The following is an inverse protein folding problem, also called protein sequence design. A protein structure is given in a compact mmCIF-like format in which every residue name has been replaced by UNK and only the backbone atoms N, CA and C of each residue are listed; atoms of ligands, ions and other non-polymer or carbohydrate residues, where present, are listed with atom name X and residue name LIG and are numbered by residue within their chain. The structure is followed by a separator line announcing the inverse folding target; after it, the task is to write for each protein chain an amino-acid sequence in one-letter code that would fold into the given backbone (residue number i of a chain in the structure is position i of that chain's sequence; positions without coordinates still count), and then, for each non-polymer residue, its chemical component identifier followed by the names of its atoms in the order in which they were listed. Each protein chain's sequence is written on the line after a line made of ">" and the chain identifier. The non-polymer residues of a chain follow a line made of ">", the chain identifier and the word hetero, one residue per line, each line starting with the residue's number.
data_IF_779863267105
#
_entry.id   IF_779863267105
#
_cell.length_a   1.000
_cell.length_b   1.000
_cell.length_c   1.000
_cell.angle_alpha   90.00
_cell.angle_beta   90.00
_cell.angle_gamma   90.00
#
_symmetry.space_group_name_H-M   'P 1'
#
loop_
_entity.id
_entity.type
_entity.pdbx_description
1 polymer ?
#
# COMPACT_ATOMS: atom_id res chain seq x y z
N UNK A 1 33.29 82.53 -13.11
CA UNK A 1 31.72 82.16 -13.02
C UNK A 1 32.08 80.43 -13.38
N UNK A 2 32.28 79.89 -12.20
CA UNK A 2 32.54 78.24 -12.55
C UNK A 2 30.65 77.36 -12.46
N UNK A 3 30.78 76.84 -13.25
CA UNK A 3 28.96 76.22 -13.54
C UNK A 3 29.04 74.89 -12.85
N UNK A 4 28.79 74.77 -11.69
CA UNK A 4 29.33 73.07 -11.27
C UNK A 4 28.24 72.04 -11.74
N UNK A 5 28.41 71.09 -12.25
CA UNK A 5 27.39 70.37 -13.26
C UNK A 5 27.35 69.16 -12.08
N UNK A 6 25.81 69.07 -11.77
CA UNK A 6 25.73 68.19 -10.34
C UNK A 6 25.39 66.64 -11.31
N UNK A 7 26.06 65.70 -11.74
CA UNK A 7 25.70 64.51 -12.35
C UNK A 7 24.61 63.39 -11.00
N UNK A 8 23.97 63.13 -11.85
CA UNK A 8 22.64 62.44 -10.98
C UNK A 8 22.65 61.23 -11.44
N UNK A 9 23.37 60.00 -10.58
CA UNK A 9 23.82 58.58 -11.00
C UNK A 9 22.04 57.89 -10.47
N UNK A 10 21.05 57.32 -11.42
CA UNK A 10 20.25 57.00 -10.92
C UNK A 10 20.24 55.04 -10.02
N UNK A 11 20.14 55.34 -9.12
CA UNK A 11 20.06 54.19 -8.06
C UNK A 11 19.20 53.13 -8.86
N UNK A 12 19.71 52.06 -9.89
CA UNK A 12 18.92 50.91 -10.13
C UNK A 12 18.90 49.97 -8.47
N UNK A 13 17.51 49.87 -8.09
CA UNK A 13 17.53 48.89 -7.24
C UNK A 13 16.91 47.97 -7.85
N UNK A 14 17.49 46.92 -8.14
CA UNK A 14 17.47 45.39 -8.42
C UNK A 14 16.57 44.62 -7.49
N UNK A 15 15.30 44.83 -8.20
CA UNK A 15 14.30 43.48 -7.72
C UNK A 15 14.90 42.45 -7.41
N UNK A 16 15.57 41.82 -6.64
CA UNK A 16 15.75 40.46 -6.53
C UNK A 16 14.04 39.14 -6.26
N UNK A 17 14.30 38.96 -6.92
CA UNK A 17 13.08 37.64 -6.91
C UNK A 17 13.36 37.22 -5.27
N UNK A 18 11.93 36.77 -4.48
CA UNK A 18 12.21 36.60 -3.15
C UNK A 18 12.22 35.15 -3.78
N UNK A 19 13.38 34.43 -3.58
CA UNK A 19 13.21 32.61 -3.40
C UNK A 19 12.32 32.18 -2.07
N UNK A 20 11.38 31.88 -2.63
CA UNK A 20 10.26 30.85 -1.84
C UNK A 20 11.06 30.09 -1.19
N UNK A 21 11.80 29.66 0.41
CA UNK A 21 12.83 29.02 1.06
C UNK A 21 11.65 27.48 0.77
N UNK A 22 12.18 26.37 0.78
CA UNK A 22 11.74 24.97 0.47
C UNK A 22 10.95 24.86 1.81
N UNK A 23 11.62 25.80 2.98
CA UNK A 23 11.29 25.62 4.06
C UNK A 23 9.84 26.11 4.62
N UNK A 24 9.21 26.67 3.51
CA UNK A 24 7.56 27.49 3.78
C UNK A 24 6.54 26.67 3.26
N UNK A 25 7.19 25.71 2.16
CA UNK A 25 6.07 24.31 1.60
C UNK A 25 5.59 23.73 2.73
N UNK A 26 4.17 23.03 2.42
CA UNK A 26 3.98 21.90 3.05
C UNK A 26 4.45 21.01 3.01
N UNK A 27 4.54 19.85 4.19
CA UNK A 27 5.41 18.50 3.62
C UNK A 27 5.14 17.45 2.13
N UNK A 28 5.89 17.24 1.70
CA UNK A 28 5.55 16.04 0.69
C UNK A 28 5.14 14.58 1.55
N UNK A 29 3.81 14.87 1.54
CA UNK A 29 3.12 13.57 1.67
C UNK A 29 3.42 11.94 1.39
N UNK A 30 4.16 11.16 1.77
CA UNK A 30 3.89 9.70 1.46
C UNK A 30 2.67 9.27 1.92
N UNK A 31 1.91 8.42 1.29
CA UNK A 31 1.08 7.96 2.10
C UNK A 31 1.12 6.23 1.84
N UNK A 32 1.53 5.61 2.63
CA UNK A 32 1.43 3.76 2.79
C UNK A 32 0.51 3.50 2.98
N UNK A 33 -0.29 2.59 2.52
CA UNK A 33 -1.44 1.85 2.83
C UNK A 33 -1.39 0.65 3.81
N UNK A 34 -2.23 0.93 4.60
CA UNK A 34 -2.39 0.19 6.50
C UNK A 34 -2.22 -1.10 6.32
N UNK A 35 -1.17 -1.71 5.88
CA UNK A 35 -0.63 -3.64 5.83
C UNK A 35 -0.52 -3.90 6.81
N UNK A 36 0.13 -3.18 8.40
CA UNK A 36 0.70 -3.31 9.71
C UNK A 36 0.27 -2.31 10.25
N UNK A 37 0.69 -1.98 11.89
CA UNK A 37 0.14 -0.56 12.76
C UNK A 37 0.99 0.14 12.26
N UNK A 38 0.09 1.29 12.31
CA UNK A 38 0.86 2.93 12.12
C UNK A 38 2.31 3.13 12.39
N UNK A 39 2.81 2.81 13.66
CA UNK A 39 3.97 3.19 14.04
C UNK A 39 4.85 1.92 13.28
N UNK A 40 4.56 0.62 13.26
CA UNK A 40 5.97 0.06 12.63
C UNK A 40 5.59 0.67 10.96
N UNK A 41 4.52 1.08 10.22
CA UNK A 41 4.86 1.73 8.59
C UNK A 41 5.42 2.97 8.94
N UNK A 42 5.57 3.66 9.39
CA UNK A 42 6.13 5.38 10.18
C UNK A 42 7.88 4.70 10.27
N UNK A 43 8.28 3.56 11.00
CA UNK A 43 9.48 3.14 11.15
C UNK A 43 10.00 2.49 9.60
N UNK A 44 9.21 1.87 9.28
CA UNK A 44 9.68 0.76 8.24
C UNK A 44 10.22 1.76 7.19
N UNK A 45 9.08 2.93 6.72
CA UNK A 45 9.45 3.70 5.82
C UNK A 45 10.43 5.03 5.81
N UNK A 46 10.86 4.98 7.05
CA UNK A 46 12.03 6.34 7.21
C UNK A 46 12.83 5.97 6.20
N UNK A 47 14.02 4.82 5.85
CA UNK A 47 14.54 5.07 4.37
C UNK A 47 13.90 5.96 3.39
N UNK A 48 13.25 4.95 2.45
CA UNK A 48 12.30 5.48 1.69
C UNK A 48 12.37 6.84 1.76
N UNK A 49 11.38 7.26 2.81
CA UNK A 49 11.10 8.90 3.29
C UNK A 49 12.77 10.00 2.78
N UNK A 50 13.79 9.65 3.42
CA UNK A 50 15.13 10.42 3.63
C UNK A 50 14.96 9.98 2.27
N UNK A 51 15.37 9.21 1.28
CA UNK A 51 15.77 9.11 0.30
C UNK A 51 14.86 9.91 -0.69
N UNK A 52 13.75 9.88 -0.60
CA UNK A 52 12.76 11.21 -1.55
C UNK A 52 12.83 12.22 -0.97
N UNK A 53 12.94 12.78 0.05
CA UNK A 53 12.75 14.40 0.75
C UNK A 53 14.68 14.88 0.22
N UNK A 54 15.74 13.63 -0.03
CA UNK A 54 16.57 14.15 -0.62
C UNK A 54 16.89 14.80 -1.87
N UNK A 55 16.28 13.97 -2.88
CA UNK A 55 15.79 14.23 -4.07
C UNK A 55 14.98 15.16 -4.50
N UNK A 56 13.73 15.16 -3.79
CA UNK A 56 12.89 16.77 -4.46
C UNK A 56 13.75 18.03 -3.22
N UNK A 57 14.49 17.95 -2.42
CA UNK A 57 14.67 18.81 -1.76
C UNK A 57 14.11 19.80 -0.85
N UNK A 58 12.55 19.10 -0.80
CA UNK A 58 11.77 19.54 0.43
C UNK A 58 11.81 18.13 1.51
N UNK A 59 10.87 19.32 2.93
CA UNK A 59 10.71 17.82 3.93
C UNK A 59 9.33 16.87 3.26
N UNK A 60 9.67 15.57 3.89
CA UNK A 60 9.07 15.09 3.27
C UNK A 60 8.09 14.14 4.21
N UNK A 61 6.91 13.67 4.83
CA UNK A 61 6.26 12.87 5.90
C UNK A 61 6.06 11.41 5.57
N UNK A 62 5.98 10.63 6.64
CA UNK A 62 4.86 9.35 6.14
C UNK A 62 3.98 9.22 6.93
N UNK A 63 2.41 8.69 5.88
CA UNK A 63 1.52 9.00 6.62
C UNK A 63 0.59 7.72 5.86
N UNK A 64 -0.87 7.34 6.91
CA UNK A 64 -1.09 5.93 6.75
C UNK A 64 -2.64 6.21 6.77
N UNK A 65 -3.09 5.38 6.31
CA UNK A 65 -5.27 5.44 6.98
C UNK A 65 -5.26 4.87 8.24
N UNK A 66 -6.80 4.52 8.39
CA UNK A 66 -7.02 4.09 10.06
C UNK A 66 -7.12 2.19 9.00
N UNK A 67 -8.25 2.09 7.80
CA UNK A 67 -7.95 1.27 6.91
C UNK A 67 -7.70 0.93 5.53
N UNK A 68 -7.71 0.00 4.66
CA UNK A 68 -7.38 0.30 2.79
C UNK A 68 -9.09 1.36 2.65
N UNK A 69 -10.03 0.88 2.84
CA UNK A 69 -11.18 1.75 2.31
C UNK A 69 -10.93 3.65 2.57
N UNK A 70 -10.40 4.31 3.63
CA UNK A 70 -10.43 5.39 3.95
C UNK A 70 -8.68 5.92 3.30
N UNK A 71 -7.88 5.00 3.22
CA UNK A 71 -6.76 5.64 2.42
C UNK A 71 -6.85 5.38 1.04
N UNK A 72 -7.70 4.62 0.53
CA UNK A 72 -8.24 4.69 -1.51
C UNK A 72 -8.97 5.70 -1.26
N UNK A 73 -10.03 6.52 -0.05
CA UNK A 73 -10.34 7.88 -0.56
C UNK A 73 -9.81 9.11 0.15
N UNK A 74 -8.64 8.92 0.67
CA UNK A 74 -7.59 10.36 0.94
C UNK A 74 -6.85 10.20 -0.38
N UNK A 75 -6.89 9.15 -1.02
CA UNK A 75 -5.08 9.32 -2.51
C UNK A 75 -6.43 9.67 -3.58
N UNK A 76 -7.73 9.56 -3.48
CA UNK A 76 -8.70 9.85 -4.79
C UNK A 76 -8.92 11.42 -4.35
N UNK A 77 -9.13 11.22 -3.36
CA UNK A 77 -8.80 12.76 -2.72
C UNK A 77 -8.06 14.07 -2.73
N UNK A 78 -6.75 13.36 -3.47
CA UNK A 78 -5.30 14.33 -3.76
C UNK A 78 -4.79 14.46 -2.34
N UNK A 79 -4.84 13.45 -1.46
CA UNK A 79 -4.19 14.36 -0.25
C UNK A 79 -3.31 13.24 -0.19
N UNK A 80 -2.09 12.01 -0.96
CA UNK A 80 -0.96 12.45 -0.71
C UNK A 80 -0.30 12.85 -2.53
N UNK A 81 0.84 12.82 -2.13
CA UNK A 81 1.87 13.49 -3.30
C UNK A 81 2.34 11.94 -3.67
N UNK A 82 2.89 11.14 -3.06
CA UNK A 82 3.18 9.46 -3.37
C UNK A 82 2.06 8.68 -2.67
N UNK A 83 1.89 7.86 -3.52
CA UNK A 83 1.23 6.57 -2.81
C UNK A 83 1.45 5.33 -3.04
N UNK A 84 1.67 4.51 -1.78
CA UNK A 84 2.59 2.97 -1.66
C UNK A 84 1.52 1.87 -1.68
N UNK A 85 0.38 1.39 -2.17
CA UNK A 85 -0.01 0.52 -2.08
C UNK A 85 -0.61 -0.76 -2.73
N UNK A 86 -1.30 -1.23 -2.78
CA UNK A 86 -1.79 -2.45 -3.24
C UNK A 86 -1.82 -2.38 -4.66
N UNK A 87 -1.59 -3.67 -5.81
CA UNK A 87 -2.21 -3.43 -7.07
C UNK A 87 -3.89 -3.01 -7.70
N UNK A 88 -4.15 -3.91 -6.86
CA UNK A 88 -5.72 -3.35 -7.11
C UNK A 88 -6.27 -1.80 -6.90
N UNK A 89 -5.87 -1.11 -5.79
CA UNK A 89 -6.05 0.11 -5.76
C UNK A 89 -5.60 1.10 -6.57
N UNK A 90 -3.66 0.33 -6.48
CA UNK A 90 -2.79 0.81 -7.29
C UNK A 90 -3.71 1.52 -9.00
N UNK A 91 -4.31 0.02 -9.43
CA UNK A 91 -5.01 0.65 -10.82
C UNK A 91 -6.06 1.04 -10.57
N UNK A 92 -7.02 1.40 -9.05
CA UNK A 92 -7.70 1.89 -8.83
C UNK A 92 -7.58 3.62 -9.24
N UNK A 93 -6.15 4.08 -8.10
CA UNK A 93 -5.60 5.32 -8.39
C UNK A 93 -5.26 5.82 -10.01
N UNK A 94 -4.54 5.13 -10.94
CA UNK A 94 -3.85 4.94 -11.66
C UNK A 94 -5.63 6.01 -12.70
N UNK A 95 -6.47 4.96 -12.45
CA UNK A 95 -7.90 5.15 -13.79
C UNK A 95 -8.89 6.44 -13.09
N UNK A 96 -8.81 6.34 -12.20
CA UNK A 96 -9.71 7.53 -11.52
C UNK A 96 -8.84 8.98 -10.40
N UNK A 97 -7.50 8.51 -10.33
CA UNK A 97 -7.31 9.75 -9.63
C UNK A 97 -5.93 10.42 -10.43
N UNK A 98 -5.47 9.91 -11.49
CA UNK A 98 -4.87 10.52 -12.13
C UNK A 98 -3.31 10.10 -11.80
N UNK A 99 -3.10 9.40 -10.91
CA UNK A 99 -1.85 8.73 -10.36
C UNK A 99 -0.92 7.68 -11.17
N UNK A 100 0.69 8.43 -11.39
CA UNK A 100 1.39 7.71 -12.27
C UNK A 100 2.25 6.87 -11.39
N UNK A 101 2.41 5.34 -12.36
CA UNK A 101 2.95 4.10 -11.28
C UNK A 101 4.35 4.58 -11.55
N UNK A 102 5.28 4.32 -10.33
CA UNK A 102 6.56 4.25 -10.54
C UNK A 102 7.37 2.94 -10.16
N UNK A 103 7.21 2.12 -9.19
CA UNK A 103 7.73 0.78 -9.24
C UNK A 103 6.96 0.11 -8.47
N UNK A 104 6.98 -1.01 -8.04
CA UNK A 104 6.87 -2.61 -7.28
C UNK A 104 7.96 -2.92 -6.86
N UNK A 105 7.44 -3.63 -5.99
CA UNK A 105 8.91 -4.74 -5.36
C UNK A 105 8.87 -5.87 -6.37
N UNK A 106 9.99 -6.68 -6.44
CA UNK A 106 10.36 -8.03 -7.12
C UNK A 106 9.62 -9.07 -6.51
N UNK A 107 9.59 -9.04 -5.30
CA UNK A 107 9.02 -10.14 -4.34
C UNK A 107 7.24 -10.18 -4.87
N UNK A 108 6.86 -11.02 -4.98
CA UNK A 108 5.61 -11.86 -5.51
C UNK A 108 4.46 -11.17 -4.31
N UNK A 109 3.34 -10.60 -4.62
CA UNK A 109 2.09 -10.98 -3.66
C UNK A 109 1.22 -12.16 -4.02
N UNK A 110 1.32 -12.93 -3.00
CA UNK A 110 0.58 -14.07 -3.01
C UNK A 110 -0.61 -13.51 -1.66
N UNK A 111 -2.32 -14.40 -1.79
CA UNK A 111 -3.25 -14.08 -1.14
C UNK A 111 -3.16 -15.49 -0.37
N UNK A 112 -3.26 -15.97 0.57
CA UNK A 112 -3.47 -17.35 1.25
C UNK A 112 -4.78 -17.79 1.94
N UNK A 113 -5.61 -18.71 1.86
CA UNK A 113 -6.75 -19.12 3.02
C UNK A 113 -5.73 -20.14 3.78
N UNK A 114 -5.69 -19.71 5.51
CA UNK A 114 -5.25 -20.18 6.00
C UNK A 114 -6.86 -21.12 7.06
N UNK A 115 -6.44 -22.58 7.47
CA UNK A 115 -7.06 -22.94 8.37
C UNK A 115 -6.25 -23.57 9.70
N UNK A 116 -7.07 -24.03 10.77
CA UNK A 116 -6.71 -25.04 11.77
C UNK A 116 -5.30 -26.19 11.14
N UNK A 117 -4.56 -26.88 11.44
CA UNK A 117 -3.77 -27.70 11.52
C UNK A 117 -4.10 -28.94 12.60
N UNK A 118 -4.50 -29.93 11.89
CA UNK A 118 -5.32 -30.89 12.92
C UNK A 118 -4.05 -31.72 13.60
N UNK A 119 -2.94 -31.09 13.86
CA UNK A 119 -1.55 -32.16 14.63
C UNK A 119 -1.48 -33.52 13.64
N UNK A 120 -0.79 -33.08 12.56
CA UNK A 120 -0.19 -34.15 11.67
C UNK A 120 -1.64 -34.98 10.68
N UNK A 121 -2.73 -34.66 11.16
CA UNK A 121 -3.94 -35.05 10.56
C UNK A 121 -4.34 -33.90 9.04
N UNK A 122 -3.91 -32.71 8.96
CA UNK A 122 -4.00 -31.87 7.98
C UNK A 122 -5.43 -30.97 8.68
N UNK A 123 -5.56 -29.99 7.70
CA UNK A 123 -6.37 -28.84 7.69
C UNK A 123 -7.75 -29.56 8.44
N UNK A 124 -8.37 -28.69 8.98
CA UNK A 124 -9.79 -29.01 9.56
C UNK A 124 -10.92 -28.61 8.88
N UNK A 125 -10.70 -27.69 8.02
CA UNK A 125 -11.57 -27.58 7.07
C UNK A 125 -10.32 -27.65 5.81
N UNK A 126 -10.31 -28.97 4.79
CA UNK A 126 -9.10 -28.86 3.95
C UNK A 126 -9.71 -28.57 2.33
N UNK A 127 -11.03 -27.78 2.11
CA UNK A 127 -11.04 -27.22 1.26
C UNK A 127 -12.30 -26.11 1.76
N UNK A 128 -12.65 -25.63 -0.14
CA UNK A 128 -13.55 -24.22 0.15
C UNK A 128 -14.78 -24.89 0.53
N UNK A 129 -15.37 -26.14 0.08
CA UNK A 129 -16.74 -26.80 0.50
C UNK A 129 -17.27 -26.67 2.04
N UNK A 130 -16.08 -27.39 2.52
CA UNK A 130 -16.06 -27.57 3.77
C UNK A 130 -16.27 -26.09 4.64
N UNK A 131 -16.03 -25.14 4.42
CA UNK A 131 -16.27 -23.93 4.73
C UNK A 131 -17.75 -23.16 4.61
N UNK A 132 -18.76 -23.95 3.78
CA UNK A 132 -20.41 -23.97 4.02
C UNK A 132 -20.52 -23.74 5.67
N UNK A 133 -21.75 -22.83 5.74
CA UNK A 133 -22.30 -22.46 6.98
C UNK A 133 -21.43 -22.06 8.01
N UNK A 134 -20.06 -21.51 7.46
CA UNK A 134 -18.98 -21.12 8.60
C UNK A 134 -18.84 -19.72 8.57
N UNK A 135 -17.84 -18.94 9.21
CA UNK A 135 -17.07 -17.95 9.44
C UNK A 135 -15.72 -17.99 9.17
N UNK A 136 -15.74 -17.09 7.98
CA UNK A 136 -14.75 -17.22 7.24
C UNK A 136 -13.66 -15.48 7.84
N UNK A 137 -12.61 -15.29 8.11
CA UNK A 137 -12.33 -14.18 8.27
C UNK A 137 -11.51 -13.24 7.22
N UNK A 138 -11.40 -12.29 7.41
CA UNK A 138 -10.94 -11.29 6.18
C UNK A 138 -10.60 -9.61 7.18
N UNK A 139 -9.70 -9.16 6.12
CA UNK A 139 -8.84 -8.07 6.76
C UNK A 139 -9.75 -6.72 6.75
N UNK A 140 -10.12 -6.41 5.97
CA UNK A 140 -11.39 -5.30 5.51
C UNK A 140 -11.96 -5.36 4.16
N UNK A 141 -12.97 -5.04 4.05
CA UNK A 141 -13.93 -5.03 2.61
C UNK A 141 -13.35 -5.12 1.16
N UNK A 142 -12.25 -3.76 1.05
CA UNK A 142 -11.45 -3.35 0.22
C UNK A 142 -10.07 -3.80 0.28
N UNK A 143 -9.56 -5.00 1.09
CA UNK A 143 -7.92 -5.30 1.08
C UNK A 143 -8.25 -6.01 0.33
N UNK A 144 -6.41 -6.60 -0.73
CA UNK A 144 -6.68 -7.19 -1.67
C UNK A 144 -6.93 -8.61 -1.20
N UNK A 145 -6.22 -9.29 -0.10
CA UNK A 145 -6.91 -10.69 0.68
C UNK A 145 -8.22 -11.14 0.72
N UNK A 146 -8.86 -10.13 1.07
CA UNK A 146 -10.19 -10.55 0.75
C UNK A 146 -10.86 -10.28 0.55
N UNK A 147 -10.89 -9.29 -0.93
CA UNK A 147 -11.15 -9.46 -2.48
C UNK A 147 -10.99 -10.88 -2.97
N UNK A 148 -10.01 -11.15 -3.01
CA UNK A 148 -9.08 -12.38 -3.38
C UNK A 148 -9.69 -13.94 -3.09
N UNK A 149 -10.21 -13.87 -1.52
CA UNK A 149 -10.56 -14.93 -1.02
C UNK A 149 -12.14 -14.82 -0.72
N UNK A 150 -12.84 -13.82 -0.95
CA UNK A 150 -14.31 -13.79 -1.66
C UNK A 150 -14.61 -14.17 -2.95
N UNK A 151 -14.04 -13.84 -3.98
CA UNK A 151 -13.88 -14.57 -5.21
C UNK A 151 -13.71 -16.20 -5.20
N UNK A 152 -12.14 -16.64 -4.44
CA UNK A 152 -12.08 -17.94 -4.31
C UNK A 152 -13.50 -18.66 -4.06
N UNK A 153 -14.14 -18.45 -2.65
CA UNK A 153 -15.33 -18.71 -2.35
C UNK A 153 -17.15 -18.62 -3.41
N UNK A 154 -16.59 -17.78 -4.46
CA UNK A 154 -17.74 -17.72 -4.97
C UNK A 154 -17.52 -18.28 -6.50
N UNK A 155 -16.36 -18.58 -6.36
CA UNK A 155 -15.33 -19.54 -7.96
C UNK A 155 -15.86 -20.94 -7.87
N UNK A 156 -15.59 -21.63 -5.69
CA UNK A 156 -16.24 -22.28 -5.86
C UNK A 156 -17.84 -22.58 -5.30
N UNK A 157 -18.57 -22.03 -5.72
CA UNK A 157 -19.73 -21.58 -5.21
C UNK A 157 -20.18 -22.50 -3.91
N UNK A 158 -19.74 -21.94 -3.03
CA UNK A 158 -19.74 -21.91 -1.82
C UNK A 158 -20.67 -21.05 -0.82
N UNK A 159 -21.88 -21.50 -0.54
CA UNK A 159 -22.92 -20.70 0.08
C UNK A 159 -22.71 -20.32 1.79
N UNK A 160 -23.78 -19.40 2.30
CA UNK A 160 -23.99 -19.57 3.34
C UNK A 160 -22.65 -19.06 4.33
N UNK A 161 -21.22 -18.70 3.54
CA UNK A 161 -20.20 -17.96 4.18
C UNK A 161 -20.26 -16.90 4.58
N UNK A 162 -20.27 -16.60 5.83
CA UNK A 162 -19.89 -15.30 6.65
C UNK A 162 -18.44 -14.28 6.90
N UNK A 163 -18.69 -13.58 6.14
CA UNK A 163 -17.39 -13.05 6.34
C UNK A 163 -17.16 -11.92 7.61
N UNK A 164 -16.38 -12.26 8.25
CA UNK A 164 -16.17 -11.10 9.12
C UNK A 164 -14.17 -10.62 9.47
N UNK A 165 -14.40 -9.02 9.39
CA UNK A 165 -13.43 -8.39 9.36
C UNK A 165 -12.61 -8.33 10.49
N UNK A 166 -11.51 -8.48 10.63
CA UNK A 166 -10.51 -8.07 11.36
C UNK A 166 -9.41 -7.03 11.03
N UNK A 167 -8.90 -6.38 12.12
CA UNK A 167 -8.01 -5.25 11.82
C UNK A 167 -6.12 -5.44 11.35
N UNK A 168 -5.95 -6.68 11.64
CA UNK A 168 -4.68 -7.31 11.75
C UNK A 168 -4.28 -8.72 11.40
N UNK A 169 -3.68 -9.68 10.62
CA UNK A 169 -3.41 -10.43 10.15
C UNK A 169 -2.81 -11.59 11.00
N UNK A 170 -2.30 -11.10 12.00
CA UNK A 170 -1.65 -12.00 13.46
C UNK A 170 -3.29 -12.59 14.32
N UNK A 171 -4.29 -11.34 14.25
CA UNK A 171 -5.33 -11.51 14.99
C UNK A 171 -6.10 -12.34 14.05
N UNK A 172 -6.29 -12.87 12.76
CA UNK A 172 -6.82 -13.96 11.44
C UNK A 172 -6.40 -15.18 12.49
N UNK A 173 -4.94 -15.43 12.62
CA UNK A 173 -3.74 -16.80 12.82
C UNK A 173 -5.11 -16.94 14.60
N UNK A 174 -4.80 -16.40 15.54
CA UNK A 174 -5.48 -15.94 16.97
C UNK A 174 -6.59 -16.95 16.84
N UNK A 175 -7.66 -15.80 16.23
CA UNK A 175 -9.25 -16.58 16.49
C UNK A 175 -9.46 -17.59 15.63
N UNK A 176 -8.80 -18.12 14.66
CA UNK A 176 -8.13 -19.43 13.77
C UNK A 176 -8.51 -20.58 14.93
N UNK A 177 -7.30 -19.80 15.81
CA UNK A 177 -6.59 -21.18 16.59
C UNK A 177 -7.00 -21.16 17.97
N UNK A 178 -8.36 -20.05 18.29
CA UNK A 178 -9.35 -20.26 19.57
C UNK A 178 -10.16 -21.04 19.29
N UNK A 179 -10.79 -21.15 17.82
CA UNK A 179 -12.00 -22.17 17.51
C UNK A 179 -13.03 -21.08 17.07
N UNK A 180 -12.87 -19.58 16.79
CA UNK A 180 -13.99 -18.59 16.63
C UNK A 180 -14.27 -17.91 15.00
N UNK A 181 -13.33 -19.09 14.34
CA UNK A 181 -13.58 -18.88 13.04
C UNK A 181 -12.77 -20.01 12.59
N UNK A 182 -13.71 -20.58 10.97
CA UNK A 182 -13.04 -21.74 10.32
C UNK A 182 -11.72 -21.66 9.66
N UNK A 183 -11.70 -20.25 8.87
CA UNK A 183 -10.77 -19.66 8.16
C UNK A 183 -10.16 -18.47 7.83
N UNK A 184 -9.55 -18.26 7.43
CA UNK A 184 -9.42 -16.85 7.25
C UNK A 184 -8.19 -16.53 5.65
N UNK A 185 -8.52 -15.23 5.42
CA UNK A 185 -7.42 -14.83 4.10
C UNK A 185 -6.50 -14.32 4.91
N UNK A 186 -5.36 -14.25 4.52
CA UNK A 186 -4.26 -13.37 4.78
C UNK A 186 -3.21 -13.21 3.82
N UNK A 187 -1.70 -12.50 3.70
CA UNK A 187 -0.86 -12.44 2.82
C UNK A 187 0.20 -13.67 2.90
N UNK A 188 1.06 -14.59 1.95
CA UNK A 188 1.49 -15.30 2.42
C UNK A 188 2.80 -14.66 3.12
N UNK A 189 3.04 -13.83 3.02
CA UNK A 189 4.29 -12.99 3.91
C UNK A 189 3.79 -13.00 4.85
N UNK A 190 2.82 -12.21 5.31
CA UNK A 190 2.18 -12.21 6.92
C UNK A 190 2.41 -13.80 7.86
N UNK A 191 1.52 -14.78 6.79
CA UNK A 191 1.84 -16.11 7.37
C UNK A 191 2.88 -16.46 8.07
N UNK A 192 4.46 -16.18 6.55
CA UNK A 192 5.45 -16.38 7.28
C UNK A 192 6.12 -15.42 8.40
N UNK A 193 5.60 -14.42 8.84
CA UNK A 193 6.05 -13.55 9.86
C UNK A 193 5.47 -13.86 11.08
N UNK A 194 4.31 -14.54 11.29
CA UNK A 194 3.97 -15.34 12.27
C UNK A 194 4.62 -16.34 12.97
N UNK A 195 4.99 -16.23 14.67
CA UNK A 195 5.91 -17.17 15.51
C UNK A 195 5.68 -18.57 15.08
N UNK A 196 7.05 -19.36 14.66
CA UNK A 196 7.01 -20.58 14.24
C UNK A 196 6.16 -21.62 14.92
N UNK A 197 5.32 -21.58 16.24
CA UNK A 197 4.67 -22.19 16.92
C UNK A 197 3.32 -22.04 16.62
N UNK A 198 3.06 -21.09 16.32
CA UNK A 198 1.62 -20.49 15.49
C UNK A 198 1.57 -20.89 13.85
N UNK A 199 2.44 -20.76 13.04
CA UNK A 199 2.75 -21.57 11.59
C UNK A 199 2.55 -22.57 11.87
N UNK A 200 2.90 -23.59 12.84
CA UNK A 200 2.84 -24.82 12.98
C UNK A 200 1.62 -25.41 13.45
N UNK A 201 0.29 -24.62 13.73
CA UNK A 201 -0.73 -25.05 13.99
C UNK A 201 -1.65 -24.87 12.90
N UNK A 202 -1.22 -23.90 12.10
CA UNK A 202 -2.11 -23.50 10.63
C UNK A 202 -1.19 -24.53 9.52
N UNK A 203 -2.46 -24.14 8.30
CA UNK A 203 -2.01 -25.31 7.10
C UNK A 203 -2.29 -24.18 6.46
N UNK A 204 -2.08 -24.05 4.99
CA UNK A 204 -2.87 -23.12 3.68
C UNK A 204 -3.50 -23.99 2.94
N UNK A 205 -4.99 -24.10 2.69
CA UNK A 205 -6.07 -24.65 1.96
C UNK A 205 -5.62 -23.93 0.85
N UNK A 206 -6.15 -22.70 0.46
CA UNK A 206 -5.68 -22.39 -0.99
C UNK A 206 -4.70 -21.28 -1.24
N UNK A 207 -4.15 -20.57 -2.45
CA UNK A 207 -2.89 -20.17 -2.78
C UNK A 207 -3.09 -19.29 -4.17
N UNK A 208 -2.92 -17.98 -4.22
CA UNK A 208 -3.59 -17.45 -5.49
C UNK A 208 -2.30 -17.31 -5.89
N UNK A 209 -2.66 -17.25 -7.62
CA UNK A 209 -1.15 -17.11 -8.42
C UNK A 209 -0.66 -15.46 -8.11
N UNK A 210 0.44 -15.48 -8.52
CA UNK A 210 1.03 -14.24 -8.14
C UNK A 210 0.43 -12.83 -8.41
N UNK A 211 -0.12 -11.59 -7.98
CA UNK A 211 -0.62 -10.68 -8.07
C UNK A 211 0.53 -10.03 -7.96
N UNK A 212 -0.29 -8.14 -8.66
CA UNK A 212 0.52 -6.68 -8.02
C UNK A 212 0.79 -6.76 -6.65
N UNK A 213 1.68 -6.72 -5.95
CA UNK A 213 1.70 -6.16 -4.70
C UNK A 213 1.95 -4.73 -4.20
N UNK A 214 2.62 -4.65 -4.03
CA UNK A 214 2.89 -3.08 -3.29
C UNK A 214 3.65 -2.24 -4.33
N UNK A 215 2.56 -1.27 -5.16
CA UNK A 215 3.26 -0.35 -5.84
C UNK A 215 3.04 0.87 -5.45
N UNK A 216 4.14 1.79 -6.01
CA UNK A 216 4.70 3.17 -5.76
C UNK A 216 4.01 4.19 -6.92
N UNK A 217 3.31 5.30 -6.57
CA UNK A 217 2.51 5.69 -7.53
C UNK A 217 2.83 6.93 -7.25
N UNK A 218 3.30 8.44 -8.43
CA UNK A 218 3.10 9.85 -8.03
C UNK A 218 1.79 10.34 -8.19
N UNK A 219 1.64 10.93 -7.58
CA UNK A 219 0.25 11.79 -8.17
C UNK A 219 0.69 12.89 -8.87
N UNK A 220 -0.23 12.78 -10.19
CA UNK A 220 -0.45 13.32 -11.40
C UNK A 220 -0.07 15.00 -11.79
N UNK A 221 -0.73 15.90 -9.86
CA UNK A 221 0.16 17.00 -9.95
C UNK A 221 1.05 17.21 -9.60
N UNK A 222 2.50 16.57 -9.58
CA UNK A 222 3.50 16.59 -9.15
C UNK A 222 4.25 15.68 -10.63
N UNK A 223 4.00 15.19 -11.14
CA UNK A 223 4.22 14.84 -12.53
C UNK A 223 5.86 15.55 -12.78
N UNK A 224 6.30 16.38 -12.66
CA UNK A 224 7.60 16.98 -12.60
C UNK A 224 8.51 16.47 -12.19
N UNK A 225 8.20 15.91 -10.63
CA UNK A 225 8.99 15.31 -9.93
C UNK A 225 9.14 13.92 -10.18
N UNK A 226 8.49 12.78 -10.68
CA UNK A 226 8.30 11.70 -11.07
C UNK A 226 9.78 11.36 -11.45
N UNK A 227 10.19 11.63 -12.35
CA UNK A 227 11.62 11.16 -12.71
C UNK A 227 12.89 10.87 -11.48
N UNK A 228 12.64 12.29 -10.74
CA UNK A 228 13.65 12.71 -9.50
C UNK A 228 13.37 11.41 -8.19
N UNK A 229 11.62 10.96 -8.27
CA UNK A 229 11.50 10.35 -7.04
C UNK A 229 11.50 8.73 -7.92
N UNK A 230 11.44 8.22 -8.69
CA UNK A 230 11.69 7.27 -9.73
C UNK A 230 13.62 6.56 -9.48
N UNK A 231 13.91 7.62 -9.70
CA UNK A 231 15.76 7.66 -9.66
C UNK A 231 15.99 7.68 -8.51
N UNK A 232 16.08 8.04 -7.69
CA UNK A 232 15.96 7.87 -6.12
C UNK A 232 15.41 6.64 -5.08
N UNK A 233 14.60 6.39 -5.65
CA UNK A 233 14.44 4.90 -5.28
C UNK A 233 14.73 3.50 -5.54
N UNK A 234 15.61 3.58 -6.67
CA UNK A 234 16.46 2.90 -7.64
C UNK A 234 17.47 3.03 -6.78
N UNK A 235 18.21 4.14 -6.96
CA UNK A 235 19.22 4.76 -6.39
C UNK A 235 19.27 3.97 -4.75
N UNK A 236 18.20 4.53 -3.93
CA UNK A 236 18.22 4.00 -2.72
C UNK A 236 18.33 2.30 -2.93
N UNK A 237 17.36 1.45 -3.67
CA UNK A 237 17.71 0.32 -3.65
C UNK A 237 19.29 -0.72 -3.95
N UNK A 238 19.86 0.32 -4.43
CA UNK A 238 21.44 -0.10 -4.87
C UNK A 238 22.14 0.46 -3.83
N UNK A 239 21.65 0.97 -2.19
CA UNK A 239 22.75 1.51 -1.14
C UNK A 239 22.66 0.11 -0.29
N UNK A 240 23.62 -0.30 0.88
CA UNK A 240 23.41 -1.01 1.90
C UNK A 240 22.26 -0.70 2.64
N UNK A 241 21.88 0.13 2.74
CA UNK A 241 20.32 0.37 3.82
C UNK A 241 19.06 0.02 2.54
N UNK A 242 19.75 -0.03 1.79
CA UNK A 242 18.38 0.32 0.69
C UNK A 242 18.66 -1.97 0.67
N UNK A 243 19.25 -2.45 0.31
CA UNK A 243 19.70 -3.89 0.37
C UNK A 243 19.33 -4.36 2.05
N UNK A 244 19.48 -4.03 3.25
CA UNK A 244 19.16 -4.09 4.22
C UNK A 244 18.00 -4.05 4.58
N UNK A 245 16.96 -2.86 4.18
CA UNK A 245 15.82 -2.87 4.11
C UNK A 245 14.96 -3.82 3.03
N UNK A 246 15.53 -4.36 2.00
CA UNK A 246 14.83 -5.15 1.28
C UNK A 246 14.67 -6.44 1.75
N UNK A 247 16.31 -7.08 2.14
CA UNK A 247 16.17 -8.23 3.25
C UNK A 247 15.83 -8.57 4.09
N UNK A 248 15.20 -7.46 4.97
CA UNK A 248 14.55 -7.65 6.64
C UNK A 248 13.10 -7.46 6.36
N UNK A 249 12.54 -7.06 5.34
CA UNK A 249 11.25 -7.25 4.87
C UNK A 249 10.46 -8.13 3.79
N UNK A 250 11.98 -8.75 3.40
CA UNK A 250 11.41 -9.73 2.17
C UNK A 250 10.86 -9.51 1.22
N UNK A 251 11.61 -8.38 0.66
CA UNK A 251 11.10 -7.40 -0.98
C UNK A 251 11.93 -7.28 -2.10
N UNK A 252 13.03 -8.37 -2.24
CA UNK A 252 13.75 -8.27 -3.01
C UNK A 252 14.22 -7.54 -3.86
N UNK A 253 13.56 -6.21 -3.48
CA UNK A 253 14.36 -4.52 -4.13
C UNK A 253 13.48 -4.58 -4.97
N UNK A 254 13.58 -3.59 -6.06
CA UNK A 254 12.69 -2.70 -6.62
C UNK A 254 12.69 -3.43 -8.06
N UNK A 255 11.30 -3.17 -8.73
CA UNK A 255 11.34 -3.19 -10.11
C UNK A 255 10.20 -2.49 -10.82
N UNK A 256 10.12 -2.05 -12.42
CA UNK A 256 8.99 -1.38 -12.66
C UNK A 256 7.91 -2.16 -12.90
N UNK A 257 6.61 -1.80 -12.69
CA UNK A 257 5.43 -2.53 -13.28
C UNK A 257 4.87 -2.46 -14.11
N UNK A 258 3.97 -2.94 -14.55
CA UNK A 258 4.07 -2.89 -16.30
C UNK A 258 2.54 -2.69 -16.43
N UNK A 259 1.75 -1.02 -17.55
CA UNK A 259 0.66 -1.86 -17.77
C UNK A 259 -0.30 -2.76 -17.62
N UNK A 260 0.30 -3.83 -18.33
CA UNK A 260 -0.89 -4.73 -17.83
C UNK A 260 -0.97 -5.55 -16.92
N UNK A 261 0.49 -5.63 -15.80
CA UNK A 261 -0.10 -5.86 -14.58
C UNK A 261 -0.87 -5.27 -13.97
N UNK A 262 -0.90 -3.84 -13.93
CA UNK A 262 -2.20 -2.86 -13.25
C UNK A 262 -4.01 -2.82 -14.19
N UNK A 263 -3.53 -3.33 -15.37
CA UNK A 263 -4.72 -3.71 -15.98
C UNK A 263 -5.50 -5.06 -15.65
N UNK A 264 -4.84 -5.79 -15.74
CA UNK A 264 -5.36 -7.29 -14.83
C UNK A 264 -5.73 -7.18 -13.14
N UNK A 265 -5.66 -6.35 -12.54
CA UNK A 265 -6.31 -5.89 -11.73
C UNK A 265 -7.55 -5.14 -11.51
N UNK A 266 -8.01 -4.48 -12.73
CA UNK A 266 -9.41 -3.52 -12.76
C UNK A 266 -10.44 -4.75 -12.37
N UNK A 267 -10.62 -5.60 -12.26
CA UNK A 267 -11.95 -6.51 -11.66
C UNK A 267 -12.16 -5.71 -10.14
N UNK A 268 -10.85 -6.16 -9.32
CA UNK A 268 -10.73 -6.01 -7.91
C UNK A 268 -10.77 -4.60 -7.68
N UNK A 269 -10.35 -3.68 -8.43
CA UNK A 269 -10.17 -2.25 -8.28
C UNK A 269 -11.68 -2.30 -8.26
N UNK A 270 -12.86 -2.38 -9.18
CA UNK A 270 -14.12 -2.39 -9.64
C UNK A 270 -14.63 -2.26 -8.19
N UNK A 271 -14.80 -3.56 -7.45
CA UNK A 271 -14.83 -3.55 -6.08
C UNK A 271 -14.43 -2.63 -5.42
N UNK A 272 -13.43 -2.45 -5.23
CA UNK A 272 -13.01 -1.05 -4.34
C UNK A 272 -14.10 0.43 -4.78
N UNK A 273 -14.44 0.84 -5.86
CA UNK A 273 -15.28 1.74 -6.54
C UNK A 273 -16.43 1.88 -5.65
N UNK A 274 -17.26 -0.20 -5.81
CA UNK A 274 -18.43 -0.21 -5.28
C UNK A 274 -18.46 -0.03 -3.77
N UNK A 275 -17.51 -0.40 -2.86
CA UNK A 275 -17.04 -0.18 -1.80
C UNK A 275 -17.26 1.41 -0.97
N UNK A 276 -16.30 2.39 -1.68
CA UNK A 276 -16.84 3.62 -2.03
C UNK A 276 -17.76 4.32 -2.21
N UNK A 277 -18.31 3.80 -2.97
CA UNK A 277 -19.51 4.39 -3.34
C UNK A 277 -20.51 4.06 -2.00
N UNK A 278 -20.55 3.21 -2.00
CA UNK A 278 -21.66 2.37 -0.18
C UNK A 278 -21.58 3.07 0.87
N UNK A 279 -20.28 3.45 0.96
CA UNK A 279 -20.01 3.86 2.21
C UNK A 279 -20.07 5.16 2.24
N UNK A 280 -20.29 6.11 1.29
CA UNK A 280 -20.80 7.20 0.87
C UNK A 280 -21.89 7.65 1.44
N UNK A 281 -23.12 6.78 1.36
CA UNK A 281 -24.63 6.98 1.04
C UNK A 281 -24.87 6.24 2.57
N UNK A 282 -24.00 5.85 3.87
CA UNK A 282 -23.92 5.80 5.23
C UNK A 282 -23.97 7.43 6.29
N UNK A 283 -23.45 8.10 5.39
CA UNK A 283 -22.78 9.39 6.17
C UNK A 283 -23.67 10.75 5.87
N UNK A 284 -25.05 10.58 5.77
CA UNK A 284 -25.76 11.56 5.73
C UNK A 284 -26.66 11.60 6.51
#
# INVERSE_FOLDING_TARGET
>A
MLKRLILALPLLLGLLPAQASAADQPPFKIGIAPHTSARVIVEQYQPVRRAVEAAIGRPAEIVTAPDFTAFARRAIEQEYDVAVTTGHQAQLLRSDAGYLPLLTYKADFKAVVIAENLAGKGAKYPSAADLRGTTVLGLNPSSLVTLWGQHWLSDAKVPEVQIRYVSAADSVAQIILAGDASAGFISLANLQKLAPEVQARLTTIARSEPMAGRVYLMNGRNAALRGAVHDALLAFGATAEGRAYFDTNALGGYREITGGELAAMEPLADEVRAVLKSGAKTGN
#
